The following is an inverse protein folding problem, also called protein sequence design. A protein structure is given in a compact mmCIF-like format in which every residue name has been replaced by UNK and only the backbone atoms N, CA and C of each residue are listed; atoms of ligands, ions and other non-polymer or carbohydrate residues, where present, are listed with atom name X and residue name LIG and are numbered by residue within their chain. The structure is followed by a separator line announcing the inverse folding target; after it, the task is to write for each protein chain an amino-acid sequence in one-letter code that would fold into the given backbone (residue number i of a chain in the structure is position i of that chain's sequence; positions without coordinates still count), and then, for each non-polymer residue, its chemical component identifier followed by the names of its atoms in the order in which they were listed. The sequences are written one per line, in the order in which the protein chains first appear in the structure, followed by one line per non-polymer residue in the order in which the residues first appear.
data_IF_495321371430
#
_entry.id   IF_495321371430
#
_cell.length_a   1.000
_cell.length_b   1.000
_cell.length_c   1.000
_cell.angle_alpha   90.00
_cell.angle_beta   90.00
_cell.angle_gamma   90.00
#
_symmetry.space_group_name_H-M   'P 1'
#
loop_
_entity.id
_entity.type
_entity.pdbx_description
1 polymer ?
#
# COMPACT_ATOMS: atom_id res chain seq x y z
N UNK A 1 22.95 29.94 4.39
CA UNK A 1 21.42 30.55 4.60
C UNK A 1 20.60 29.52 3.62
N UNK A 2 19.91 28.69 4.35
CA UNK A 2 19.13 27.95 3.25
C UNK A 2 18.22 29.16 2.79
N UNK A 3 18.22 29.13 1.02
CA UNK A 3 17.38 29.85 0.42
C UNK A 3 16.11 28.74 0.34
N UNK A 4 14.58 30.00 0.77
CA UNK A 4 13.30 29.66 0.97
C UNK A 4 13.01 28.64 -1.06
N UNK A 5 12.47 27.47 -0.29
CA UNK A 5 11.66 26.99 -1.78
C UNK A 5 11.00 28.01 -2.79
N UNK A 6 10.86 28.01 -3.78
CA UNK A 6 10.57 28.81 -4.40
C UNK A 6 8.68 28.40 -4.37
N UNK A 7 7.70 29.09 -4.51
CA UNK A 7 6.22 29.07 -4.52
C UNK A 7 5.71 29.17 -5.91
N UNK A 8 4.30 28.48 -6.29
CA UNK A 8 2.97 29.43 -7.11
C UNK A 8 3.35 30.61 -6.74
N UNK A 9 2.83 31.55 -5.58
CA UNK A 9 2.80 32.72 -5.61
C UNK A 9 4.34 33.26 -6.13
N UNK A 10 5.08 32.93 -6.03
CA UNK A 10 6.34 33.74 -6.66
C UNK A 10 6.11 33.75 -8.00
N UNK A 11 6.13 32.49 -9.00
CA UNK A 11 6.02 32.82 -10.06
C UNK A 11 4.80 33.58 -10.56
N UNK A 12 3.49 33.59 -10.03
CA UNK A 12 2.61 34.54 -10.08
C UNK A 12 2.63 35.78 -10.25
N UNK A 13 3.69 36.33 -9.18
CA UNK A 13 4.55 37.68 -8.73
C UNK A 13 5.09 38.07 -10.08
N UNK A 14 6.24 37.24 -10.19
CA UNK A 14 6.85 37.26 -11.73
C UNK A 14 6.31 37.64 -12.76
N UNK A 15 5.36 36.82 -13.02
CA UNK A 15 4.71 36.32 -14.32
C UNK A 15 3.40 37.52 -14.27
N UNK A 16 3.30 38.36 -13.47
CA UNK A 16 1.93 39.21 -13.62
C UNK A 16 0.86 38.38 -13.43
N UNK A 17 0.60 37.04 -13.07
CA UNK A 17 -0.54 36.52 -13.42
C UNK A 17 -0.84 36.02 -12.30
N UNK A 18 -2.53 35.12 -11.84
CA UNK A 18 -2.71 34.65 -10.68
C UNK A 18 -2.34 33.68 -10.52
N UNK A 19 -2.18 33.17 -9.31
CA UNK A 19 -1.48 31.86 -8.73
C UNK A 19 -2.22 30.53 -9.38
N UNK A 20 -3.64 30.80 -9.16
CA UNK A 20 -4.44 29.88 -10.19
C UNK A 20 -4.12 29.47 -11.59
N UNK A 21 -3.58 30.56 -11.95
CA UNK A 21 -3.48 30.18 -13.25
C UNK A 21 -2.28 29.18 -13.61
N UNK A 22 -0.82 30.31 -12.64
CA UNK A 22 0.46 29.13 -12.77
C UNK A 22 0.10 27.91 -12.25
N UNK A 23 -1.00 27.21 -11.41
CA UNK A 23 -1.65 26.22 -10.95
C UNK A 23 -2.03 25.73 -12.14
N UNK A 24 -2.77 25.80 -13.04
CA UNK A 24 -3.39 25.74 -14.00
C UNK A 24 -2.19 24.82 -15.61
N UNK A 25 -1.39 26.25 -15.36
CA UNK A 25 -0.70 25.91 -16.77
C UNK A 25 0.75 24.70 -16.24
N UNK A 26 0.80 24.55 -14.93
CA UNK A 26 1.97 23.56 -14.54
C UNK A 26 1.10 22.10 -14.94
N UNK A 27 -0.01 22.21 -14.56
CA UNK A 27 -1.13 21.30 -14.95
C UNK A 27 -1.08 20.51 -16.32
N UNK A 28 -0.83 21.39 -17.23
CA UNK A 28 -1.39 21.19 -19.00
C UNK A 28 -2.66 21.55 -18.78
N UNK A 29 -3.55 22.16 -18.12
CA UNK A 29 -4.82 22.80 -17.78
C UNK A 29 -5.45 23.46 -19.08
N UNK A 30 -6.54 22.15 -20.24
CA UNK A 30 -6.62 23.29 -21.15
C UNK A 30 -7.48 24.52 -21.45
N UNK A 31 -7.75 25.51 -20.37
CA UNK A 31 -8.07 26.46 -20.34
C UNK A 31 -6.76 27.20 -20.46
N UNK A 32 -5.44 27.04 -20.49
CA UNK A 32 -4.54 27.62 -20.45
C UNK A 32 -3.71 27.88 -21.96
N UNK A 33 -3.79 29.20 -22.46
CA UNK A 33 -2.84 29.22 -23.60
C UNK A 33 -1.64 28.55 -23.74
N UNK A 34 -1.19 27.71 -24.66
CA UNK A 34 0.42 27.20 -24.79
C UNK A 34 1.51 28.44 -24.36
N UNK A 35 1.56 29.64 -25.43
CA UNK A 35 2.56 30.63 -24.65
C UNK A 35 2.34 31.24 -23.18
N UNK A 36 1.43 30.77 -22.68
CA UNK A 36 1.66 31.07 -21.03
C UNK A 36 1.88 29.89 -20.69
N UNK A 37 1.32 29.00 -20.65
CA UNK A 37 1.96 27.46 -20.18
C UNK A 37 3.88 27.53 -20.19
N UNK A 38 3.88 27.68 -21.40
CA UNK A 38 5.60 27.45 -21.57
C UNK A 38 6.20 28.76 -21.06
N UNK A 39 5.75 29.87 -20.60
CA UNK A 39 5.97 31.06 -19.91
C UNK A 39 6.38 30.60 -17.93
N UNK A 40 5.43 29.84 -17.94
CA UNK A 40 4.89 29.32 -16.70
C UNK A 40 5.60 28.27 -16.38
N UNK A 41 6.07 27.02 -17.40
CA UNK A 41 7.09 26.22 -17.04
C UNK A 41 8.60 26.28 -16.77
N UNK A 42 9.26 27.66 -17.68
CA UNK A 42 9.92 28.25 -18.06
C UNK A 42 11.17 28.88 -16.51
N UNK A 43 9.91 29.58 -16.26
CA UNK A 43 9.75 30.33 -14.96
C UNK A 43 9.92 29.36 -13.75
N UNK A 44 9.25 28.37 -13.65
CA UNK A 44 9.68 27.30 -13.00
C UNK A 44 10.56 26.26 -12.95
N UNK A 45 11.30 26.54 -13.94
CA UNK A 45 12.65 25.65 -14.10
C UNK A 45 13.59 26.82 -13.61
N UNK A 46 13.67 27.95 -13.89
CA UNK A 46 14.63 28.76 -13.61
C UNK A 46 14.61 29.00 -12.06
N UNK A 47 13.49 29.09 -11.67
CA UNK A 47 13.42 29.11 -9.95
C UNK A 47 13.66 27.83 -9.06
N UNK A 48 13.56 27.09 -9.92
CA UNK A 48 14.05 25.30 -9.11
C UNK A 48 13.10 25.34 -8.20
N UNK A 49 11.79 25.59 -9.13
CA UNK A 49 10.39 25.31 -8.24
C UNK A 49 10.10 23.62 -8.50
N UNK A 50 9.95 22.96 -7.30
CA UNK A 50 9.31 21.96 -7.15
C UNK A 50 7.80 22.25 -6.35
N UNK A 51 6.79 21.22 -7.04
CA UNK A 51 5.08 21.29 -7.01
C UNK A 51 5.54 20.77 -5.18
N UNK A 52 5.02 21.52 -4.09
CA UNK A 52 4.44 21.32 -2.84
C UNK A 52 3.96 19.90 -2.73
N UNK A 53 3.69 18.91 -2.65
CA UNK A 53 2.87 17.39 -2.59
C UNK A 53 1.95 17.46 -1.72
N UNK A 54 2.36 18.05 -0.34
CA UNK A 54 1.66 18.13 0.78
C UNK A 54 0.43 18.97 0.29
N UNK A 55 0.07 19.98 -0.45
CA UNK A 55 -1.10 20.99 -1.37
C UNK A 55 -1.74 20.02 -2.07
N UNK A 56 -1.45 19.77 -2.86
CA UNK A 56 -1.70 18.90 -4.19
C UNK A 56 -2.44 17.70 -3.22
N UNK A 57 -1.96 16.86 -1.68
CA UNK A 57 -2.32 16.09 -1.16
C UNK A 57 -3.56 16.41 -0.86
N UNK A 58 -3.13 17.48 0.15
CA UNK A 58 -4.68 18.29 0.70
C UNK A 58 -5.82 18.56 -0.58
N UNK A 59 -5.66 19.61 -1.62
CA UNK A 59 -6.42 19.53 -2.74
C UNK A 59 -6.90 18.24 -3.15
N UNK A 60 -6.34 16.96 -3.82
CA UNK A 60 -6.91 15.75 -3.84
C UNK A 60 -7.49 14.86 -2.85
N UNK A 61 -7.60 15.24 -1.62
CA UNK A 61 -7.62 14.17 -0.60
C UNK A 61 -6.78 12.64 -0.52
N UNK A 62 -5.70 12.71 -1.44
CA UNK A 62 -5.08 12.00 -1.49
C UNK A 62 -3.55 11.55 -0.96
N UNK A 63 -3.02 10.92 -0.71
CA UNK A 63 -1.20 10.98 -0.08
C UNK A 63 -0.62 10.31 -1.31
N UNK A 64 -1.39 9.54 -2.40
CA UNK A 64 -0.66 8.69 -3.44
C UNK A 64 0.30 7.45 -2.73
N UNK A 65 -0.26 6.97 -1.68
CA UNK A 65 0.87 6.01 -0.70
C UNK A 65 0.39 4.86 -0.20
N UNK A 66 0.56 3.71 -0.53
CA UNK A 66 -0.48 2.74 0.19
C UNK A 66 0.73 2.21 0.94
N UNK A 67 0.29 1.67 2.18
CA UNK A 67 1.11 1.22 3.62
C UNK A 67 0.81 -0.93 2.86
N UNK A 68 2.20 -1.02 3.12
CA UNK A 68 1.99 -2.92 2.95
C UNK A 68 2.96 -3.08 4.76
N UNK A 69 2.07 -3.86 5.07
CA UNK A 69 2.41 -4.97 6.25
C UNK A 69 2.47 -6.45 6.24
N UNK A 70 3.78 -6.51 6.52
CA UNK A 70 4.25 -8.21 6.13
C UNK A 70 4.75 -8.73 7.51
N UNK A 71 5.17 -9.98 7.89
CA UNK A 71 5.69 -10.65 9.05
C UNK A 71 7.30 -10.24 8.83
N UNK A 72 8.08 -10.51 7.61
CA UNK A 72 9.18 -10.66 7.20
C UNK A 72 9.52 -10.57 5.84
N UNK A 73 10.39 -9.21 5.90
CA UNK A 73 11.18 -9.16 4.07
C UNK A 73 12.08 -10.42 3.45
N UNK A 74 12.78 -10.83 5.02
CA UNK A 74 13.99 -11.96 4.08
C UNK A 74 12.63 -12.94 3.32
N UNK A 75 11.97 -13.39 3.83
CA UNK A 75 11.22 -14.47 2.89
C UNK A 75 11.05 -14.45 1.23
N UNK A 76 11.12 -15.28 0.92
CA UNK A 76 11.44 -15.25 -1.08
C UNK A 76 10.59 -14.83 -1.31
N UNK A 77 9.00 -15.54 -0.78
CA UNK A 77 7.63 -15.09 -1.09
C UNK A 77 7.50 -13.69 -0.98
N UNK A 78 7.54 -13.11 -0.09
CA UNK A 78 7.31 -11.38 0.56
C UNK A 78 8.03 -10.63 -0.26
N UNK A 79 9.48 -11.05 -0.11
CA UNK A 79 10.51 -10.57 -2.00
C UNK A 79 9.74 -9.93 -2.82
N UNK A 80 9.33 -11.26 -3.33
CA UNK A 80 8.99 -11.26 -4.54
C UNK A 80 7.39 -10.37 -4.95
N UNK A 81 6.40 -10.69 -3.62
CA UNK A 81 5.48 -9.84 -3.89
C UNK A 81 5.38 -8.61 -3.46
N UNK A 82 6.77 -8.27 -2.63
CA UNK A 82 6.55 -6.68 -2.56
C UNK A 82 7.23 -5.89 -3.76
N UNK A 83 8.39 -6.76 -5.13
CA UNK A 83 8.51 -6.04 -6.11
C UNK A 83 7.45 -6.24 -6.81
N UNK A 84 6.13 -6.66 -7.18
CA UNK A 84 4.96 -6.71 -7.90
C UNK A 84 4.10 -5.22 -7.38
N UNK A 85 4.23 -5.60 -6.14
CA UNK A 85 3.00 -4.05 -5.52
C UNK A 85 3.35 -2.99 -5.75
N UNK A 86 5.50 -2.68 -6.07
CA UNK A 86 6.35 -1.56 -6.07
C UNK A 86 5.67 -1.02 -7.75
N UNK A 87 5.90 -2.16 -8.35
CA UNK A 87 5.75 -2.24 -10.01
C UNK A 87 4.36 -1.56 -9.96
N UNK A 88 3.24 -2.47 -9.75
CA UNK A 88 1.49 -1.76 -9.91
C UNK A 88 1.80 -0.53 -9.07
N UNK A 89 2.07 -0.37 -7.83
CA UNK A 89 1.78 0.80 -7.27
C UNK A 89 2.26 2.08 -8.52
N UNK A 90 3.52 1.88 -8.80
CA UNK A 90 4.09 2.84 -9.90
C UNK A 90 3.82 3.21 -10.47
N UNK A 91 2.84 2.21 -12.05
CA UNK A 91 2.38 2.41 -12.57
C UNK A 91 1.17 3.74 -13.08
N UNK A 92 0.48 3.32 -11.51
CA UNK A 92 -0.58 4.37 -10.76
C UNK A 92 -0.05 5.53 -10.08
N UNK A 93 0.95 5.63 -10.19
CA UNK A 93 1.63 7.02 -9.42
C UNK A 93 1.16 6.70 -8.22
N UNK A 94 1.63 5.74 -7.93
CA UNK A 94 1.37 5.66 -5.95
C UNK A 94 2.86 5.11 -5.63
N UNK A 95 3.41 5.81 -4.39
CA UNK A 95 4.83 5.25 -3.65
C UNK A 95 4.05 4.08 -2.50
N UNK A 96 4.94 3.00 -2.51
CA UNK A 96 4.71 1.97 -1.30
C UNK A 96 5.76 2.27 -0.02
N UNK A 97 4.71 2.59 1.39
CA UNK A 97 5.44 2.40 2.08
C UNK A 97 5.22 1.31 2.94
N UNK A 98 6.91 0.31 3.51
CA UNK A 98 6.30 -0.71 4.24
C UNK A 98 6.68 -0.90 5.58
N UNK A 99 6.28 -1.72 6.11
CA UNK A 99 6.75 -2.07 7.65
C UNK A 99 6.44 -3.58 7.66
N UNK A 100 7.70 -4.03 8.64
CA UNK A 100 7.83 -5.17 9.33
C UNK A 100 7.15 -5.38 10.60
N UNK A 101 6.57 -6.28 10.73
CA UNK A 101 5.87 -6.38 11.80
C UNK A 101 6.81 -7.75 13.29
N UNK A 102 7.09 -8.31 12.31
CA UNK A 102 8.36 -9.98 13.05
C UNK A 102 7.22 -10.69 13.98
N UNK A 103 5.78 -10.71 13.05
CA UNK A 103 5.02 -11.94 14.17
C UNK A 103 4.61 -11.25 15.34
N UNK A 104 4.75 -10.10 15.59
CA UNK A 104 4.96 -9.27 17.00
C UNK A 104 3.77 -8.71 16.69
N UNK A 105 1.97 -9.02 17.29
CA UNK A 105 0.71 -8.41 17.04
C UNK A 105 0.71 -6.68 17.49
N UNK A 106 1.82 -6.46 18.61
CA UNK A 106 1.51 -4.76 19.33
C UNK A 106 2.50 -4.01 18.22
N UNK A 107 3.93 -4.38 17.52
CA UNK A 107 4.45 -3.95 16.33
C UNK A 107 3.63 -3.51 15.29
N UNK A 108 3.03 -5.18 14.84
CA UNK A 108 2.02 -5.02 13.85
C UNK A 108 0.40 -3.62 13.99
N UNK A 109 -0.33 -3.74 15.26
CA UNK A 109 -1.09 -2.41 15.72
C UNK A 109 -0.56 -0.98 15.70
N UNK A 110 1.32 -0.57 16.01
CA UNK A 110 1.72 0.43 16.10
C UNK A 110 2.51 1.19 14.46
N UNK A 111 2.10 -0.03 13.66
CA UNK A 111 2.62 0.29 11.62
C UNK A 111 1.15 1.03 11.46
N UNK A 112 0.01 0.23 12.11
CA UNK A 112 -1.07 0.58 11.69
C UNK A 112 -1.53 1.85 11.66
N UNK A 113 -1.19 2.34 12.85
CA UNK A 113 -1.85 3.02 13.61
C UNK A 113 -0.31 4.68 12.80
N UNK A 114 0.66 3.87 12.87
CA UNK A 114 1.55 5.06 12.09
C UNK A 114 1.08 5.28 10.69
N UNK A 115 0.79 4.12 9.65
CA UNK A 115 0.11 4.20 8.26
C UNK A 115 -1.16 5.25 8.74
N UNK A 116 -1.86 4.94 10.00
CA UNK A 116 -3.17 6.45 9.80
C UNK A 116 -2.82 7.10 10.06
N UNK A 117 -1.63 7.66 10.75
CA UNK A 117 -1.53 8.81 11.14
C UNK A 117 -0.54 9.62 9.62
N UNK A 118 0.28 8.32 8.71
CA UNK A 118 0.66 9.11 7.31
C UNK A 118 -0.51 9.40 6.51
N UNK A 119 -1.92 8.97 6.83
CA UNK A 119 -3.12 9.04 5.80
C UNK A 119 -2.54 8.45 5.00
N UNK A 120 -2.48 6.84 4.83
CA UNK A 120 -1.57 6.30 3.31
C UNK A 120 -3.43 6.11 2.72
N UNK A 121 -3.30 6.09 1.46
CA UNK A 121 -4.74 5.96 0.57
C UNK A 121 -4.83 4.73 0.78
N UNK A 122 -4.61 3.17 0.94
CA UNK A 122 -4.55 2.21 1.75
C UNK A 122 -3.80 1.08 2.18
N UNK A 123 -4.58 0.35 3.09
CA UNK A 123 -3.12 -0.97 3.24
C UNK A 123 -3.49 -2.23 2.86
N UNK A 124 -2.52 -2.50 2.24
CA UNK A 124 -2.14 -4.28 2.08
C UNK A 124 -1.18 -4.90 2.94
N UNK A 125 -1.93 -5.95 3.89
CA UNK A 125 -1.43 -6.61 4.82
C UNK A 125 -1.30 -8.21 5.13
N UNK A 126 -0.47 -8.76 5.36
CA UNK A 126 -0.20 -10.35 5.42
C UNK A 126 0.02 -10.33 7.19
N UNK A 127 -0.97 -10.48 7.57
CA UNK A 127 -1.14 -11.05 9.58
C UNK A 127 0.11 -11.71 9.74
N UNK A 128 0.67 -11.28 10.95
CA UNK A 128 1.24 -12.13 11.63
C UNK A 128 0.87 -13.06 12.49
N UNK A 129 1.63 -14.44 12.74
CA UNK A 129 0.94 -15.80 13.51
C UNK A 129 0.58 -15.27 14.83
N UNK A 130 1.14 -14.32 15.28
CA UNK A 130 0.35 -13.95 16.74
C UNK A 130 -0.76 -13.03 16.79
N UNK A 131 -0.99 -12.68 15.52
CA UNK A 131 -2.24 -11.67 15.49
C UNK A 131 -3.53 -12.04 15.91
N UNK A 132 -3.79 -12.06 17.01
CA UNK A 132 -5.51 -12.28 17.32
C UNK A 132 -6.59 -11.23 17.40
N UNK A 133 -6.28 -9.88 17.39
CA UNK A 133 -7.14 -9.17 17.61
C UNK A 133 -7.27 -8.05 16.66
N UNK A 134 -8.40 -8.31 15.86
CA UNK A 134 -8.82 -7.40 14.41
C UNK A 134 -9.14 -6.34 14.57
N UNK A 135 -9.46 -5.75 15.71
CA UNK A 135 -10.05 -4.55 16.32
C UNK A 135 -9.98 -3.28 15.17
N UNK A 136 -8.38 -3.04 14.55
CA UNK A 136 -7.66 -2.49 13.83
C UNK A 136 -8.66 -1.93 12.28
N UNK A 137 -9.18 -3.23 12.27
CA UNK A 137 -10.14 -3.04 10.88
C UNK A 137 -11.50 -1.90 10.97
N UNK A 138 -12.29 -1.75 11.93
CA UNK A 138 -12.94 -0.78 12.38
C UNK A 138 -12.27 0.47 12.30
N UNK A 139 -11.46 0.44 12.92
CA UNK A 139 -10.36 1.46 12.95
C UNK A 139 -10.27 1.90 11.68
N UNK A 140 -9.60 0.98 10.81
CA UNK A 140 -9.49 1.69 9.54
C UNK A 140 -10.56 1.98 8.71
N UNK A 141 -11.65 1.32 8.47
CA UNK A 141 -13.05 1.79 8.33
C UNK A 141 -13.38 3.09 8.93
N UNK A 142 -13.40 3.59 9.73
CA UNK A 142 -13.63 4.62 10.32
C UNK A 142 -12.88 5.98 9.92
N UNK A 143 -11.46 5.67 9.60
CA UNK A 143 -10.76 6.77 9.12
C UNK A 143 -11.06 6.30 7.36
N UNK A 144 -11.74 5.86 6.93
CA UNK A 144 -11.78 5.61 5.48
C UNK A 144 -10.48 5.22 4.75
N UNK A 145 -9.99 3.91 5.43
CA UNK A 145 -8.45 3.38 4.86
C UNK A 145 -8.61 2.34 4.50
N UNK A 146 -8.99 1.92 3.12
CA UNK A 146 -9.61 0.41 2.56
C UNK A 146 -8.07 -0.16 3.27
N UNK A 147 -8.31 -1.62 3.47
CA UNK A 147 -7.98 -2.90 3.72
C UNK A 147 -8.20 -3.62 2.70
N UNK A 148 -7.07 -4.33 2.51
CA UNK A 148 -6.82 -5.78 1.69
C UNK A 148 -5.72 -6.71 2.41
N UNK A 149 -6.22 -8.02 2.78
CA UNK A 149 -5.21 -9.04 3.58
C UNK A 149 -4.62 -9.84 2.44
N UNK A 150 -3.77 -9.99 2.08
CA UNK A 150 -2.84 -11.26 1.26
C UNK A 150 -2.00 -12.11 2.01
N UNK A 151 -1.66 -13.38 1.64
CA UNK A 151 -1.78 -14.65 2.04
C UNK A 151 -1.88 -15.25 3.28
N UNK A 152 -1.22 -14.83 4.41
CA UNK A 152 -2.04 -14.88 5.98
C UNK A 152 -2.98 -13.98 6.31
N UNK A 153 -4.14 -14.80 6.15
CA UNK A 153 -5.41 -13.73 6.06
C UNK A 153 -6.35 -14.08 7.46
N UNK A 154 -7.27 -13.47 7.68
CA UNK A 154 -8.30 -13.07 8.91
C UNK A 154 -9.58 -14.70 8.41
N UNK A 155 -9.98 -15.08 9.37
CA UNK A 155 -11.63 -15.98 8.68
C UNK A 155 -12.46 -14.67 8.71
N UNK A 156 -12.39 -14.14 8.98
CA UNK A 156 -13.48 -12.68 8.93
C UNK A 156 -14.30 -12.77 7.30
N UNK A 157 -15.32 -12.36 6.86
CA UNK A 157 -15.64 -12.81 6.22
C UNK A 157 -16.00 -11.43 5.08
N UNK A 158 -16.65 -10.46 6.01
CA UNK A 158 -16.84 -8.96 5.79
C UNK A 158 -15.12 -8.16 5.14
N UNK A 159 -14.40 -9.01 4.69
CA UNK A 159 -12.88 -7.98 4.33
C UNK A 159 -12.53 -8.49 2.69
N UNK A 160 -11.43 -7.61 2.25
CA UNK A 160 -11.01 -8.43 1.05
C UNK A 160 -9.59 -9.23 1.32
N UNK A 161 -9.51 -10.29 0.51
CA UNK A 161 -8.46 -11.18 0.67
C UNK A 161 -8.13 -11.25 -0.63
N UNK A 162 -6.28 -11.32 -0.60
CA UNK A 162 -6.23 -12.41 -1.77
C UNK A 162 -5.20 -13.92 -1.17
N UNK A 163 -5.52 -14.82 -1.46
CA UNK A 163 -4.66 -15.86 -0.56
C UNK A 163 -5.02 -17.36 -1.48
N UNK A 164 -3.63 -17.97 -1.89
CA UNK A 164 -3.79 -19.32 -2.36
C UNK A 164 -4.85 -20.14 -1.87
N UNK A 165 -5.35 -21.12 -2.96
CA UNK A 165 -6.09 -22.22 -2.36
C UNK A 165 -5.39 -23.48 -1.94
N UNK A 166 -5.46 -23.07 -0.35
CA UNK A 166 -4.43 -24.76 0.37
C UNK A 166 -5.01 -25.89 0.17
N UNK A 167 -6.26 -25.86 -0.10
CA UNK A 167 -7.44 -27.07 0.33
C UNK A 167 -7.10 -27.93 -0.67
N UNK A 168 -7.35 -26.95 -2.61
CA UNK A 168 -7.12 -28.05 -3.23
C UNK A 168 -5.78 -28.64 -3.57
N UNK A 169 -4.75 -27.70 -2.60
CA UNK A 169 -3.19 -28.41 -2.98
C UNK A 169 -3.02 -28.99 -1.88
N UNK A 170 -3.87 -29.32 -1.07
CA UNK A 170 -3.36 -30.58 0.28
C UNK A 170 -4.24 -31.74 0.02
N UNK A 171 -5.60 -31.74 -0.83
CA UNK A 171 -5.89 -33.10 -1.44
C UNK A 171 -5.17 -33.27 -2.23
N UNK A 172 -4.71 -32.72 -3.67
CA UNK A 172 -3.76 -33.39 -4.03
C UNK A 172 -2.64 -33.96 -3.75
N UNK A 173 -2.05 -33.78 -3.14
CA UNK A 173 -0.88 -33.94 -2.22
C UNK A 173 -1.25 -35.10 -1.58
N UNK A 174 -2.09 -35.16 -0.95
CA UNK A 174 -2.72 -36.50 -0.14
C UNK A 174 -3.41 -38.05 -1.18
N UNK A 175 -3.51 -37.13 -2.68
CA UNK A 175 -4.11 -38.08 -3.26
C UNK A 175 -2.45 -38.90 -4.24
N UNK A 176 -1.97 -37.92 -4.37
CA UNK A 176 -0.37 -38.10 -4.94
C UNK A 176 -0.03 -39.18 -3.85
N UNK A 177 -0.32 -39.35 -2.44
CA UNK A 177 0.64 -40.54 -1.83
C UNK A 177 -0.27 -41.20 -1.87
N UNK A 178 -1.27 -41.02 -1.35
CA UNK A 178 -2.23 -42.30 -1.21
C UNK A 178 -1.98 -43.42 -3.03
N UNK A 179 -2.10 -42.36 -4.04
CA UNK A 179 -1.68 -43.04 -5.30
C UNK A 179 -0.33 -44.45 -5.61
N UNK A 180 0.35 -43.89 -5.14
CA UNK A 180 1.79 -44.38 -4.84
C UNK A 180 1.79 -45.38 -3.41
N UNK A 181 0.68 -45.78 -2.84
CA UNK A 181 0.35 -46.65 -1.92
C UNK A 181 0.75 -46.68 -0.21
N UNK A 182 1.31 -45.22 -0.07
CA UNK A 182 1.19 -44.72 1.04
C UNK A 182 -0.14 -44.63 2.06
N UNK A 183 -0.30 -45.45 3.26
CA UNK A 183 -1.30 -45.41 4.07
C UNK A 183 -1.11 -44.49 5.75
N UNK A 184 -0.24 -44.55 5.84
CA UNK A 184 0.16 -43.12 6.85
C UNK A 184 0.69 -42.14 6.29
N UNK A 185 -0.43 -41.27 6.48
CA UNK A 185 0.72 -39.60 5.82
C UNK A 185 0.55 -39.08 7.45
N UNK A 186 1.78 -37.94 7.24
CA UNK A 186 1.32 -37.10 8.76
C UNK A 186 1.87 -35.56 7.90
N UNK A 187 1.04 -34.88 8.35
CA UNK A 187 1.43 -33.77 8.38
C UNK A 187 1.41 -32.56 9.46
N UNK A 188 2.59 -32.04 9.41
CA UNK A 188 3.68 -30.90 10.05
C UNK A 188 2.74 -29.52 9.76
N UNK A 189 1.81 -28.86 10.46
CA UNK A 189 0.78 -27.57 10.15
C UNK A 189 1.28 -26.63 10.97
N UNK A 190 1.10 -25.31 10.55
CA UNK A 190 1.73 -24.21 11.41
C UNK A 190 0.63 -23.83 12.39
N UNK A 191 0.60 -22.83 13.28
CA UNK A 191 -0.46 -22.35 13.84
C UNK A 191 -2.19 -22.56 13.71
N UNK A 192 -2.99 -22.96 14.51
CA UNK A 192 -4.34 -23.33 14.67
C UNK A 192 -5.04 -21.98 14.55
N UNK A 193 -4.86 -20.99 14.76
CA UNK A 193 -5.02 -19.64 14.57
C UNK A 193 -5.10 -19.14 12.98
N UNK A 194 -4.64 -19.60 12.05
CA UNK A 194 -4.52 -18.89 10.70
C UNK A 194 -5.23 -19.54 9.91
N UNK A 195 -6.09 -18.91 8.86
CA UNK A 195 -6.56 -19.62 8.19
C UNK A 195 -6.43 -20.83 7.21
N UNK A 196 -4.97 -20.51 6.68
CA UNK A 196 -4.21 -21.54 5.87
C UNK A 196 -3.68 -23.03 6.77
N UNK A 197 -3.53 -22.32 8.21
CA UNK A 197 -3.50 -24.26 8.95
C UNK A 197 -4.74 -24.88 8.78
N UNK A 198 -5.70 -24.06 9.21
CA UNK A 198 -7.14 -25.05 9.41
C UNK A 198 -7.61 -25.48 8.09
N UNK A 199 -7.75 -24.50 6.50
CA UNK A 199 -8.03 -25.38 5.15
C UNK A 199 -6.63 -26.40 5.25
N UNK A 200 -5.48 -26.25 5.41
CA UNK A 200 -4.93 -27.85 5.27
C UNK A 200 -5.08 -28.97 6.34
N UNK A 201 -5.42 -28.83 7.31
CA UNK A 201 -5.89 -29.63 7.89
C UNK A 201 -7.40 -30.61 7.89
N UNK A 202 -8.43 -29.71 7.47
CA UNK A 202 -9.49 -29.66 6.62
C UNK A 202 -9.77 -30.27 5.53
N UNK A 203 -8.88 -30.20 4.27
CA UNK A 203 -8.56 -30.60 3.56
C UNK A 203 -8.78 -32.26 3.08
#
# INVERSE_FOLDING_TARGET
MKKKPATIKEIARKLKISPSTVSRALNDHPSIGLVTTMRVKKMAEELNYEPNQTAIFFKQRRTFTIGVILPSLSEPFFSSAISEIENVAGEHNYTVLMGQSHDDAKRELQIIHTFKKHRVDGILISLGKNTEDLSFVDLLKEAEIPIVFFDCVPKMEAVNKVYSDLSSGMREAIQSFASIGHKNIALINGPENLLASQERAEA
#
